data_IF_438080825668
#
_entry.id   IF_438080825668
#
_cell.length_a   1.000
_cell.length_b   1.000
_cell.length_c   1.000
_cell.angle_alpha   90.00
_cell.angle_beta   90.00
_cell.angle_gamma   90.00
#
_symmetry.space_group_name_H-M   'P 1'
#
loop_
_entity.id
_entity.type
_entity.pdbx_description
1 polymer ?
#
# COMPACT_ATOMS: atom_id res chain seq x y z
N UNK A 1 -37.46 1.29 -17.21
CA UNK A 1 -36.95 0.40 -16.08
C UNK A 1 -35.72 0.25 -15.80
N UNK A 2 -35.39 -0.77 -17.15
CA UNK A 2 -33.70 -1.00 -16.76
C UNK A 2 -32.78 0.10 -17.65
N UNK A 3 -32.67 0.52 -18.44
CA UNK A 3 -32.28 1.90 -18.69
C UNK A 3 -32.11 2.77 -17.55
N UNK A 4 -33.23 3.23 -16.76
CA UNK A 4 -33.34 3.85 -15.42
C UNK A 4 -32.48 3.11 -14.96
N UNK A 5 -32.66 1.82 -14.34
CA UNK A 5 -31.61 1.04 -13.31
C UNK A 5 -30.40 1.50 -13.89
N UNK A 6 -30.01 1.26 -14.94
CA UNK A 6 -28.59 1.36 -15.15
C UNK A 6 -28.20 2.46 -15.11
N UNK A 7 -28.47 4.16 -15.58
CA UNK A 7 -27.87 5.10 -15.18
C UNK A 7 -28.21 5.37 -13.67
N UNK A 8 -29.23 5.00 -12.89
CA UNK A 8 -29.36 5.41 -11.26
C UNK A 8 -28.46 4.29 -10.56
N UNK A 9 -27.97 2.79 -11.16
CA UNK A 9 -27.56 2.01 -10.11
C UNK A 9 -27.98 1.20 -9.09
N UNK A 10 -29.47 1.23 -9.32
CA UNK A 10 -30.33 0.37 -8.59
C UNK A 10 -30.54 -0.97 -8.64
N UNK A 11 -30.68 -1.45 -7.29
CA UNK A 11 -30.74 -3.00 -6.81
C UNK A 11 -31.04 -3.76 -7.84
N UNK A 12 -30.39 -4.83 -8.15
CA UNK A 12 -31.06 -6.14 -9.69
C UNK A 12 -32.55 -6.76 -8.90
N UNK A 13 -33.42 -6.88 -9.02
CA UNK A 13 -34.19 -7.76 -8.60
C UNK A 13 -33.93 -9.19 -7.91
N UNK A 14 -32.55 -9.42 -7.71
CA UNK A 14 -32.19 -10.59 -7.11
C UNK A 14 -31.77 -9.98 -5.79
N UNK A 15 -31.98 -8.90 -5.05
CA UNK A 15 -31.31 -8.44 -3.71
C UNK A 15 -29.92 -8.20 -3.76
N UNK A 16 -29.33 -8.35 -4.79
CA UNK A 16 -27.80 -8.44 -4.71
C UNK A 16 -27.84 -6.64 -5.43
N UNK A 17 -26.46 -6.08 -4.95
CA UNK A 17 -26.21 -4.70 -5.18
C UNK A 17 -26.16 -4.68 -6.87
N UNK A 18 -26.72 -4.26 -7.34
CA UNK A 18 -25.97 -3.73 -8.96
C UNK A 18 -25.02 -2.85 -8.64
N UNK A 19 -23.94 -2.89 -10.06
CA UNK A 19 -22.64 -2.05 -10.09
C UNK A 19 -23.21 -0.88 -9.64
N UNK A 20 -22.28 -0.29 -9.88
CA UNK A 20 -22.17 1.43 -9.73
C UNK A 20 -23.12 1.96 -11.00
N UNK A 21 -24.05 2.84 -11.07
CA UNK A 21 -24.19 3.15 -12.06
C UNK A 21 -23.79 4.27 -13.30
N UNK A 22 -23.86 4.17 -14.21
CA UNK A 22 -23.07 5.68 -15.29
C UNK A 22 -22.68 6.55 -14.70
N UNK A 23 -23.71 7.14 -13.61
CA UNK A 23 -23.65 8.43 -12.99
C UNK A 23 -22.46 8.17 -11.86
N UNK A 24 -22.71 7.22 -11.32
CA UNK A 24 -21.88 7.51 -10.05
C UNK A 24 -20.25 6.76 -10.92
N UNK A 25 -20.35 6.30 -11.70
CA UNK A 25 -19.06 6.17 -12.24
C UNK A 25 -18.01 7.18 -12.88
N UNK A 26 -19.18 8.21 -13.63
CA UNK A 26 -18.82 9.22 -14.10
C UNK A 26 -18.12 9.95 -13.06
N UNK A 27 -18.60 10.38 -11.59
CA UNK A 27 -18.33 11.04 -10.82
C UNK A 27 -17.08 10.88 -10.23
N UNK A 28 -17.01 9.24 -10.07
CA UNK A 28 -15.75 8.51 -9.59
C UNK A 28 -14.15 8.87 -10.53
N UNK A 29 -14.86 8.87 -11.82
CA UNK A 29 -13.62 9.02 -12.84
C UNK A 29 -13.42 10.60 -12.84
N UNK A 30 -14.49 11.62 -12.46
CA UNK A 30 -14.16 12.86 -12.11
C UNK A 30 -13.20 13.24 -11.22
N UNK A 31 -13.66 12.77 -10.25
CA UNK A 31 -12.78 13.11 -9.16
C UNK A 31 -10.98 11.88 -9.29
N UNK A 32 -11.13 11.16 -10.02
CA UNK A 32 -9.47 10.76 -10.35
C UNK A 32 -8.65 11.31 -11.43
N UNK A 33 -9.87 12.58 -12.23
CA UNK A 33 -8.96 13.19 -12.88
C UNK A 33 -9.03 14.65 -12.29
N UNK A 34 -9.37 14.92 -11.19
CA UNK A 34 -9.17 15.92 -10.51
C UNK A 34 -10.22 17.15 -11.50
N UNK A 35 -11.15 16.81 -12.00
CA UNK A 35 -11.94 17.83 -12.70
C UNK A 35 -13.39 18.07 -11.71
N UNK A 36 -13.79 19.27 -11.60
CA UNK A 36 -15.08 19.86 -10.95
C UNK A 36 -16.52 18.91 -11.13
N UNK A 37 -17.33 18.59 -10.13
CA UNK A 37 -18.28 17.69 -10.67
C UNK A 37 -19.23 18.74 -11.22
N UNK A 38 -19.66 19.55 -11.39
CA UNK A 38 -20.37 20.81 -11.96
C UNK A 38 -20.48 21.46 -12.88
N UNK A 39 -19.31 21.25 -13.52
CA UNK A 39 -19.12 22.07 -15.37
C UNK A 39 -19.83 21.91 -16.26
N UNK A 40 -21.10 21.34 -15.85
CA UNK A 40 -21.93 20.80 -17.33
C UNK A 40 -21.79 20.00 -18.54
N UNK A 41 -20.65 19.44 -18.30
CA UNK A 41 -20.12 18.71 -19.18
C UNK A 41 -20.64 17.20 -18.94
N UNK A 42 -20.73 16.30 -20.47
CA UNK A 42 -20.82 14.83 -20.18
C UNK A 42 -19.43 14.52 -20.60
N UNK A 43 -18.90 13.49 -19.56
CA UNK A 43 -17.56 12.81 -20.17
C UNK A 43 -18.08 11.76 -20.88
N UNK A 44 -17.79 12.27 -22.33
CA UNK A 44 -17.88 10.76 -23.17
C UNK A 44 -16.14 10.21 -23.76
N UNK A 45 -15.94 8.54 -23.57
CA UNK A 45 -15.19 8.30 -24.10
C UNK A 45 -15.16 8.02 -25.52
N UNK A 46 -13.99 8.26 -25.88
CA UNK A 46 -13.75 8.47 -27.77
C UNK A 46 -13.05 7.11 -28.00
N UNK A 47 -12.24 6.86 -27.73
CA UNK A 47 -11.07 6.04 -27.70
C UNK A 47 -11.41 4.63 -27.54
N UNK A 48 -11.52 3.81 -28.78
CA UNK A 48 -11.84 2.55 -28.44
C UNK A 48 -10.46 1.61 -27.51
N UNK A 49 -10.70 0.45 -26.54
CA UNK A 49 -10.44 -0.44 -25.76
C UNK A 49 -9.51 -1.01 -26.60
N UNK A 50 -7.70 -1.08 -26.26
CA UNK A 50 -6.54 -1.80 -26.86
C UNK A 50 -6.94 -2.83 -26.60
N UNK A 51 -7.14 -3.78 -27.81
CA UNK A 51 -7.16 -4.84 -28.29
C UNK A 51 -5.91 -6.05 -28.16
N UNK A 52 -5.09 -5.27 -28.44
CA UNK A 52 -3.69 -5.95 -28.67
C UNK A 52 -3.55 -6.96 -27.75
N UNK A 53 -2.94 -7.74 -27.69
CA UNK A 53 -2.38 -9.00 -26.94
C UNK A 53 -0.48 -8.51 -26.10
N UNK A 54 -0.51 -8.04 -24.96
CA UNK A 54 0.25 -8.26 -24.66
C UNK A 54 0.99 -9.54 -24.04
N UNK A 55 2.40 -9.23 -24.86
CA UNK A 55 3.30 -10.13 -24.14
C UNK A 55 4.29 -10.04 -23.39
N UNK A 56 4.68 -10.38 -22.09
CA UNK A 56 5.34 -9.88 -21.64
C UNK A 56 6.79 -11.24 -21.62
N UNK A 57 8.24 -11.07 -21.52
CA UNK A 57 8.76 -11.73 -21.15
C UNK A 57 9.48 -11.77 -19.71
N UNK A 58 9.03 -13.39 -19.44
CA UNK A 58 8.84 -13.39 -17.98
C UNK A 58 10.42 -13.43 -17.29
N UNK A 59 11.65 -13.35 -17.76
CA UNK A 59 12.67 -13.33 -17.13
C UNK A 59 12.88 -11.88 -16.43
N UNK A 60 12.56 -10.52 -17.68
CA UNK A 60 12.58 -9.20 -17.79
C UNK A 60 12.10 -8.96 -16.21
N UNK A 61 10.09 -9.27 -16.70
CA UNK A 61 9.26 -8.97 -15.58
C UNK A 61 9.76 -9.56 -14.24
N UNK A 62 10.49 -10.56 -14.22
CA UNK A 62 11.25 -11.54 -12.73
C UNK A 62 11.85 -10.63 -11.72
N UNK A 63 13.13 -10.10 -13.25
CA UNK A 63 14.25 -9.68 -12.45
C UNK A 63 14.13 -8.25 -11.64
N UNK A 64 12.93 -7.23 -12.77
CA UNK A 64 12.39 -6.20 -12.83
C UNK A 64 11.58 -6.27 -11.64
N UNK A 65 10.41 -7.26 -10.95
CA UNK A 65 9.62 -7.14 -9.64
C UNK A 65 10.72 -7.60 -8.52
N UNK A 66 11.63 -8.34 -8.63
CA UNK A 66 12.99 -8.35 -7.48
C UNK A 66 13.45 -7.59 -7.14
N UNK A 67 13.85 -6.62 -7.99
CA UNK A 67 14.24 -5.59 -7.85
C UNK A 67 14.09 -4.41 -7.21
N UNK A 68 12.56 -4.04 -8.04
CA UNK A 68 12.11 -2.53 -8.10
C UNK A 68 11.10 -2.82 -6.53
N UNK A 69 10.73 -4.21 -6.02
CA UNK A 69 9.50 -3.75 -5.18
C UNK A 69 9.70 -3.32 -3.85
N UNK A 70 8.95 -2.51 -2.98
CA UNK A 70 9.17 -1.79 -2.20
C UNK A 70 9.48 -2.34 -0.66
N UNK A 71 8.74 -3.66 -0.76
CA UNK A 71 8.64 -4.71 0.29
C UNK A 71 9.64 -5.67 0.48
N UNK A 72 10.67 -5.76 -0.28
CA UNK A 72 11.98 -6.30 -0.46
C UNK A 72 12.99 -5.19 -0.53
N UNK A 73 13.16 -4.15 -0.58
CA UNK A 73 13.80 -3.12 -0.34
C UNK A 73 13.52 -2.47 1.66
N UNK A 74 12.17 -2.99 1.70
CA UNK A 74 11.63 -2.35 3.51
C UNK A 74 12.87 -3.96 4.18
N UNK A 75 12.20 -5.30 3.51
CA UNK A 75 13.23 -5.90 4.92
C UNK A 75 14.60 -5.97 4.06
N UNK A 76 15.29 -5.35 3.50
CA UNK A 76 16.80 -6.15 3.52
C UNK A 76 16.82 -4.35 5.02
N UNK A 77 16.58 -3.57 4.38
CA UNK A 77 16.51 -2.31 5.89
C UNK A 77 16.29 -3.05 7.23
N UNK A 78 15.44 -4.07 7.43
CA UNK A 78 14.90 -4.47 8.92
C UNK A 78 16.36 -5.18 8.89
N UNK A 79 16.70 -6.09 7.93
CA UNK A 79 17.87 -7.55 8.42
C UNK A 79 19.06 -6.36 9.24
N UNK A 80 19.35 -4.99 7.73
CA UNK A 80 20.76 -4.48 8.34
C UNK A 80 20.52 -4.26 9.33
N UNK A 81 19.11 -3.71 9.78
CA UNK A 81 18.77 -3.04 11.28
C UNK A 81 19.04 -4.35 12.38
N UNK A 82 19.00 -5.67 12.20
CA UNK A 82 18.99 -6.45 12.67
C UNK A 82 20.75 -6.42 12.99
N UNK A 83 21.34 -6.92 12.01
CA UNK A 83 22.86 -6.71 12.05
C UNK A 83 22.90 -5.73 12.78
N UNK A 84 23.19 -4.43 12.32
CA UNK A 84 23.54 -3.64 13.47
C UNK A 84 23.28 -3.77 15.36
N UNK A 85 22.09 -4.20 15.67
CA UNK A 85 21.70 -4.25 17.22
C UNK A 85 22.53 -5.95 17.35
N UNK A 86 22.86 -6.79 16.22
CA UNK A 86 23.65 -7.94 16.78
C UNK A 86 24.59 -7.22 16.87
N UNK A 87 25.65 -6.76 16.19
CA UNK A 87 26.65 -6.07 17.02
C UNK A 87 27.02 -4.83 18.15
N UNK A 88 25.71 -4.21 18.13
CA UNK A 88 25.95 -3.70 19.28
C UNK A 88 25.81 -4.09 20.42
N UNK A 89 24.60 -5.37 20.60
CA UNK A 89 24.77 -6.61 21.49
C UNK A 89 25.59 -7.02 22.01
N UNK A 90 26.76 -7.55 20.95
CA UNK A 90 28.25 -8.14 20.90
C UNK A 90 29.19 -6.93 22.18
N UNK A 91 28.92 -5.84 21.70
CA UNK A 91 29.54 -5.01 21.98
C UNK A 91 29.23 -4.89 23.70
N UNK A 92 27.81 -4.93 24.16
CA UNK A 92 27.86 -5.34 25.82
C UNK A 92 28.22 -6.47 26.71
N UNK A 93 28.91 -7.40 25.61
CA UNK A 93 29.64 -8.60 26.00
C UNK A 93 31.10 -7.68 27.08
N UNK A 94 31.29 -6.84 26.36
CA UNK A 94 32.52 -5.87 26.38
C UNK A 94 32.97 -5.28 27.92
N UNK A 95 34.28 -5.18 28.14
CA UNK A 95 34.02 -4.27 29.54
C UNK A 95 33.80 -2.79 29.44
N UNK A 96 33.01 -2.48 29.97
CA UNK A 96 32.60 -0.79 29.52
C UNK A 96 33.56 -0.06 30.93
N UNK A 97 34.45 1.14 30.25
CA UNK A 97 35.25 1.95 31.04
C UNK A 97 34.59 3.45 30.15
N UNK A 98 34.63 3.86 31.54
CA UNK A 98 33.92 5.39 31.46
C UNK A 98 34.73 6.44 32.19
N UNK A 99 35.06 7.40 31.54
CA UNK A 99 35.64 8.90 32.39
C UNK A 99 34.93 9.13 32.64
N UNK A 100 34.10 9.95 34.48
CA UNK A 100 33.39 10.78 34.74
C UNK A 100 34.36 11.91 34.85
N UNK A 101 33.84 12.94 34.85
CA UNK A 101 34.22 14.23 34.99
C UNK A 101 32.96 14.90 35.44
N UNK A 102 32.98 15.64 36.89
CA UNK A 102 32.10 16.25 37.27
C UNK A 102 32.29 17.62 38.09
N UNK A 103 31.94 18.66 37.35
CA UNK A 103 32.59 20.21 38.27
C UNK A 103 31.07 20.86 38.58
N UNK A 104 31.31 20.99 40.78
CA UNK A 104 29.93 21.62 40.86
C UNK A 104 29.79 22.56 41.36
N UNK A 105 29.50 23.84 41.32
CA UNK A 105 29.45 25.38 41.96
C UNK A 105 27.94 24.76 42.90
N UNK A 106 28.37 24.74 44.25
CA UNK A 106 27.15 25.47 45.28
C UNK A 106 27.59 26.75 45.85
N UNK A 107 26.12 27.60 46.22
CA UNK A 107 26.03 28.15 46.71
C UNK A 107 25.23 28.11 48.28
N UNK A 108 25.72 28.78 49.50
CA UNK A 108 25.74 28.67 50.88
C UNK A 108 25.07 29.94 51.16
N UNK A 109 24.02 30.16 51.52
CA UNK A 109 23.33 31.06 52.33
C UNK A 109 22.52 31.50 52.93
N UNK A 110 21.60 32.13 53.71
CA UNK A 110 20.51 32.45 54.36
C UNK A 110 19.21 32.82 53.44
N UNK A 111 19.93 33.73 52.33
CA UNK A 111 19.10 34.65 51.54
C UNK A 111 19.46 34.17 49.98
N UNK A 112 18.97 33.77 49.18
CA UNK A 112 18.96 33.73 47.55
C UNK A 112 19.93 34.49 47.22
N UNK A 113 19.64 36.06 47.28
CA UNK A 113 19.95 37.15 46.84
C UNK A 113 20.33 38.15 47.65
N UNK A 114 21.00 39.03 47.57
CA UNK A 114 21.09 39.80 49.01
C UNK A 114 20.10 41.34 48.78
N UNK A 115 19.54 41.35 49.16
CA UNK A 115 18.21 42.51 49.24
C UNK A 115 18.85 43.74 49.64
N UNK A 116 19.61 44.19 49.86
CA UNK A 116 20.54 45.01 50.56
C UNK A 116 21.56 45.41 50.73
N UNK A 117 22.66 44.84 49.71
CA UNK A 117 23.55 45.14 49.99
C UNK A 117 25.11 45.05 51.22
N UNK A 118 24.25 44.57 52.37
CA UNK A 118 25.10 44.88 53.54
C UNK A 118 25.80 43.75 53.99
N UNK A 119 25.85 42.98 53.55
CA UNK A 119 26.16 41.35 53.53
C UNK A 119 27.92 41.35 54.03
N UNK A 120 28.11 41.45 55.73
CA UNK A 120 29.23 41.32 56.04
C UNK A 120 29.61 40.13 56.65
N UNK A 121 28.17 39.10 56.33
CA UNK A 121 28.88 37.62 56.70
C UNK A 121 28.81 36.55 55.44
N UNK A 122 29.77 35.80 55.85
CA UNK A 122 30.35 35.10 54.47
C UNK A 122 29.29 33.86 53.97
N UNK A 123 27.88 34.06 54.55
CA UNK A 123 26.99 33.12 54.30
C UNK A 123 25.65 33.62 54.03
N UNK A 124 25.94 34.81 53.85
CA UNK A 124 24.36 35.81 53.83
C UNK A 124 23.74 35.38 52.36
N UNK A 125 24.46 35.27 51.56
CA UNK A 125 23.65 34.91 50.47
C UNK A 125 24.25 33.88 49.44
N UNK A 126 23.08 33.22 49.27
CA UNK A 126 24.02 31.65 48.48
C UNK A 126 24.50 31.91 47.02
N UNK A 127 24.01 33.30 46.48
CA UNK A 127 24.02 33.40 44.60
C UNK A 127 25.82 33.91 44.55
N UNK A 128 25.47 35.17 45.75
CA UNK A 128 27.09 35.50 45.92
C UNK A 128 28.60 34.68 46.39
N UNK A 129 28.25 33.46 47.28
CA UNK A 129 28.60 32.59 47.27
C UNK A 129 29.07 31.58 46.26
N UNK A 130 28.17 31.40 45.42
CA UNK A 130 27.97 30.97 44.42
C UNK A 130 29.35 31.03 43.36
N UNK A 131 29.06 32.58 43.23
CA UNK A 131 29.92 33.65 42.50
C UNK A 131 31.60 33.62 42.60
N UNK A 132 31.50 33.90 44.11
CA UNK A 132 32.38 33.99 44.62
C UNK A 132 33.85 32.81 44.33
N UNK A 133 33.05 31.56 44.19
CA UNK A 133 33.76 30.36 43.56
C UNK A 133 34.72 29.59 44.99
N UNK A 134 33.82 29.70 46.65
CA UNK A 134 34.70 29.54 47.75
C UNK A 134 33.60 27.70 47.65
N UNK A 135 32.63 27.30 47.30
CA UNK A 135 32.35 26.02 47.27
C UNK A 135 32.26 25.34 45.77
N UNK A 136 33.60 24.93 45.73
CA UNK A 136 33.65 24.21 44.46
C UNK A 136 33.58 23.02 45.01
N UNK A 137 33.31 22.06 43.94
CA UNK A 137 33.50 20.72 44.14
C UNK A 137 33.87 19.92 42.69
N UNK A 138 35.21 19.07 42.35
CA UNK A 138 35.39 19.00 41.20
C UNK A 138 35.72 16.93 41.45
N UNK A 139 35.21 16.10 40.98
CA UNK A 139 35.15 14.98 40.96
C UNK A 139 35.55 14.12 39.48
N UNK A 140 37.01 13.83 39.63
CA UNK A 140 37.52 12.99 38.03
C UNK A 140 37.94 11.30 38.72
N UNK A 141 37.08 10.88 38.12
CA UNK A 141 37.07 9.31 38.03
C UNK A 141 36.99 8.29 37.06
N UNK A 142 37.27 7.08 37.02
CA UNK A 142 37.42 6.25 35.79
C UNK A 142 36.60 5.12 36.79
N UNK A 143 35.72 4.54 35.67
CA UNK A 143 34.29 3.74 36.20
C UNK A 143 34.96 2.46 35.11
N UNK A 144 35.04 0.99 35.53
CA UNK A 144 35.41 -0.04 35.14
C UNK A 144 34.36 -1.01 35.56
N UNK A 145 33.05 -1.07 34.58
CA UNK A 145 31.87 -2.11 34.78
C UNK A 145 32.23 -3.07 33.57
N UNK A 146 32.28 -4.34 34.86
CA UNK A 146 32.18 -5.49 34.36
C UNK A 146 31.06 -6.51 34.11
N UNK A 147 30.45 -6.99 33.36
CA UNK A 147 29.48 -7.92 33.36
C UNK A 147 30.10 -9.11 34.45
N UNK A 148 29.72 -9.44 35.33
CA UNK A 148 30.01 -11.03 36.14
C UNK A 148 29.15 -11.92 35.56
N UNK A 149 29.53 -12.81 34.88
CA UNK A 149 28.90 -14.48 34.83
C UNK A 149 28.14 -14.27 32.89
N UNK A 150 28.06 -13.26 32.61
CA UNK A 150 27.56 -13.10 31.38
C UNK A 150 26.43 -13.50 30.61
N UNK A 151 25.44 -14.19 31.67
CA UNK A 151 24.46 -15.08 31.66
C UNK A 151 23.38 -13.94 30.61
N UNK A 152 23.38 -12.88 30.94
CA UNK A 152 22.35 -11.98 29.89
C UNK A 152 22.83 -11.67 28.80
N UNK A 153 23.76 -11.62 28.77
CA UNK A 153 24.56 -10.98 27.75
C UNK A 153 24.33 -12.08 27.01
N UNK A 154 24.51 -13.38 26.84
CA UNK A 154 24.88 -14.11 25.71
C UNK A 154 23.39 -14.19 25.28
N UNK A 155 22.41 -14.75 26.65
CA UNK A 155 21.16 -14.57 25.90
C UNK A 155 20.75 -13.54 25.23
N UNK A 156 21.02 -12.26 25.44
CA UNK A 156 20.96 -11.06 24.37
C UNK A 156 21.49 -11.24 23.30
N UNK A 157 22.88 -12.04 23.13
CA UNK A 157 23.16 -11.82 21.77
C UNK A 157 22.54 -12.73 21.04
N UNK A 158 22.35 -13.76 21.38
CA UNK A 158 21.30 -15.64 20.90
C UNK A 158 19.92 -14.99 20.04
N UNK A 159 19.34 -13.97 21.78
CA UNK A 159 17.96 -13.63 20.94
C UNK A 159 18.39 -12.79 19.38
N UNK A 160 19.71 -11.70 19.61
CA UNK A 160 19.66 -10.82 18.46
C UNK A 160 19.66 -12.11 16.92
N UNK A 161 20.84 -12.93 17.00
CA UNK A 161 21.03 -13.77 15.76
C UNK A 161 19.62 -14.44 15.70
N UNK A 162 18.45 -15.14 16.54
CA UNK A 162 17.48 -16.06 15.78
C UNK A 162 16.68 -14.96 15.14
N UNK A 163 16.67 -13.48 15.46
CA UNK A 163 15.89 -12.51 15.34
C UNK A 163 16.45 -12.42 13.95
N UNK A 164 17.55 -12.32 13.87
CA UNK A 164 18.64 -11.48 12.19
C UNK A 164 18.61 -12.86 11.22
N UNK A 165 18.27 -14.11 11.74
CA UNK A 165 18.31 -15.60 11.12
C UNK A 165 16.02 -15.40 10.34
N UNK A 166 15.46 -15.57 11.33
CA UNK A 166 14.25 -14.65 10.82
C UNK A 166 13.96 -13.62 10.12
N UNK A 167 14.74 -12.76 10.27
CA UNK A 167 14.47 -11.42 9.21
C UNK A 167 14.81 -11.67 7.78
N UNK A 168 15.96 -13.12 7.63
CA UNK A 168 16.31 -13.63 6.45
C UNK A 168 15.53 -14.44 5.94
N UNK A 169 14.71 -15.21 6.42
CA UNK A 169 14.41 -16.27 6.49
C UNK A 169 12.84 -15.47 6.02
N UNK A 170 12.21 -14.72 6.21
CA UNK A 170 10.87 -13.53 6.24
C UNK A 170 11.33 -13.16 4.50
N UNK A 171 12.61 -12.52 4.35
CA UNK A 171 13.16 -12.30 3.12
C UNK A 171 13.02 -13.34 1.89
N UNK A 172 13.44 -14.15 2.14
CA UNK A 172 13.61 -15.49 1.10
C UNK A 172 11.92 -16.03 1.15
N UNK A 173 11.15 -15.94 2.19
CA UNK A 173 9.76 -15.94 2.08
C UNK A 173 9.16 -15.25 0.89
N UNK A 174 9.00 -14.00 1.30
CA UNK A 174 8.47 -12.48 0.40
C UNK A 174 8.95 -12.71 -0.84
N UNK A 175 10.32 -13.17 -0.77
CA UNK A 175 11.19 -13.78 -2.90
C UNK A 175 10.33 -15.05 -3.35
N UNK A 176 9.99 -16.02 -3.03
CA UNK A 176 8.85 -16.81 -3.30
C UNK A 176 7.52 -17.07 -3.32
N UNK A 177 7.01 -15.94 -2.51
CA UNK A 177 6.01 -14.92 -2.78
C UNK A 177 5.02 -14.82 -4.08
N UNK A 178 6.83 -13.21 -4.11
CA UNK A 178 6.16 -12.99 -5.46
C UNK A 178 6.24 -13.50 -6.51
N UNK A 179 7.27 -14.52 -6.32
CA UNK A 179 7.65 -15.40 -8.04
C UNK A 179 5.94 -15.69 -8.23
N UNK A 180 5.11 -16.57 -7.07
CA UNK A 180 4.03 -17.15 -7.09
C UNK A 180 3.02 -16.05 -7.37
N UNK A 181 3.03 -15.15 -7.01
CA UNK A 181 1.98 -13.70 -7.23
C UNK A 181 2.24 -13.88 -8.86
N UNK A 182 3.83 -13.60 -9.39
CA UNK A 182 3.97 -13.32 -10.59
C UNK A 182 3.41 -13.88 -11.66
N UNK A 183 3.81 -15.18 -11.34
CA UNK A 183 2.74 -16.52 -11.99
C UNK A 183 1.34 -16.72 -12.21
N UNK A 184 0.73 -16.49 -11.46
CA UNK A 184 -0.86 -15.96 -11.13
C UNK A 184 -1.17 -14.87 -11.94
N UNK A 185 -0.43 -13.77 -11.53
CA UNK A 185 -0.78 -12.49 -13.02
C UNK A 185 -0.87 -12.82 -14.43
N UNK A 186 0.15 -13.89 -14.83
CA UNK A 186 0.57 -14.24 -15.92
C UNK A 186 -0.69 -15.17 -16.37
N UNK A 187 -0.74 -15.90 -16.00
CA UNK A 187 -1.99 -16.39 -16.24
C UNK A 187 -3.07 -16.13 -16.23
N UNK A 188 -3.89 -14.78 -15.18
CA UNK A 188 -4.58 -13.90 -14.88
C UNK A 188 -5.00 -13.25 -16.62
N UNK A 189 -3.61 -12.69 -16.78
CA UNK A 189 -3.66 -11.91 -18.03
C UNK A 189 -3.93 -12.92 -19.18
N UNK A 190 -3.24 -13.79 -19.55
CA UNK A 190 -3.44 -14.69 -20.83
C UNK A 190 -5.18 -15.60 -20.67
N UNK A 191 -5.79 -15.76 -19.28
CA UNK A 191 -7.16 -16.17 -18.90
C UNK A 191 -7.71 -15.10 -19.66
N UNK A 192 -7.64 -13.53 -19.21
CA UNK A 192 -8.48 -12.56 -19.17
C UNK A 192 -8.46 -12.15 -21.20
N UNK A 193 -7.35 -12.58 -21.59
CA UNK A 193 -7.20 -12.21 -23.15
C UNK A 193 -8.31 -13.20 -23.79
N UNK A 194 -8.07 -14.16 -23.43
CA UNK A 194 -8.87 -15.36 -23.74
C UNK A 194 -10.57 -15.28 -24.14
N UNK A 195 -10.87 -14.87 -22.39
CA UNK A 195 -11.78 -14.74 -22.33
C UNK A 195 -12.59 -13.30 -23.48
N UNK A 196 -11.74 -12.36 -23.57
CA UNK A 196 -12.19 -10.86 -23.98
C UNK A 196 -12.49 -11.59 -25.72
N UNK A 197 -11.40 -12.63 -26.14
CA UNK A 197 -11.53 -12.83 -27.37
C UNK A 197 -12.63 -14.24 -27.95
N UNK A 198 -13.15 -14.69 -26.86
CA UNK A 198 -14.38 -15.55 -26.75
C UNK A 198 -15.54 -14.65 -27.08
N UNK A 199 -15.76 -13.56 -25.93
CA UNK A 199 -16.71 -13.00 -25.78
C UNK A 199 -17.28 -12.07 -27.26
N UNK A 200 -15.86 -11.21 -27.32
CA UNK A 200 -16.42 -10.45 -28.70
C UNK A 200 -16.40 -11.73 -30.12
N UNK A 201 -16.33 -13.08 -30.19
CA UNK A 201 -16.32 -13.80 -31.47
C UNK A 201 -18.27 -14.36 -30.66
N UNK A 202 -18.27 -13.90 -29.53
CA UNK A 202 -20.05 -14.42 -29.03
C UNK A 202 -20.43 -12.76 -29.81
N UNK A 203 -20.36 -11.67 -29.50
CA UNK A 203 -20.71 -10.38 -30.01
C UNK A 203 -20.82 -10.42 -31.55
N UNK A 204 -20.09 -10.92 -32.32
CA UNK A 204 -19.79 -11.03 -33.75
C UNK A 204 -20.88 -12.09 -33.93
N UNK A 205 -21.25 -12.81 -33.22
CA UNK A 205 -22.46 -14.25 -34.12
C UNK A 205 -23.64 -14.02 -33.35
N UNK A 206 -23.98 -13.23 -32.03
CA UNK A 206 -24.91 -12.45 -31.83
C UNK A 206 -25.33 -11.53 -33.28
N UNK A 207 -24.79 -10.58 -33.51
CA UNK A 207 -24.63 -9.75 -34.33
C UNK A 207 -25.74 -10.25 -35.64
N UNK A 208 -24.46 -10.85 -36.44
CA UNK A 208 -24.91 -11.66 -37.27
C UNK A 208 -26.17 -12.28 -37.44
N UNK A 209 -26.35 -13.22 -36.11
CA UNK A 209 -28.13 -13.79 -35.94
C UNK A 209 -28.80 -12.56 -35.75
N UNK A 210 -28.82 -11.78 -35.26
CA UNK A 210 -30.05 -10.10 -35.21
C UNK A 210 -30.12 -9.96 -37.04
N UNK A 211 -29.00 -9.76 -37.36
CA UNK A 211 -29.16 -9.25 -38.95
C UNK A 211 -29.68 -10.23 -39.70
N UNK A 212 -29.46 -11.24 -39.40
CA UNK A 212 -30.25 -12.47 -40.53
C UNK A 212 -32.03 -12.37 -39.88
N UNK A 213 -32.30 -12.27 -38.74
CA UNK A 213 -33.44 -12.16 -38.83
C UNK A 213 -34.19 -11.04 -38.80
N UNK A 214 -33.15 -10.06 -39.23
CA UNK A 214 -34.05 -8.31 -39.55
C UNK A 214 -34.35 -8.76 -40.99
N UNK A 215 -33.56 -9.30 -41.44
CA UNK A 215 -33.76 -9.60 -43.06
C UNK A 215 -34.72 -10.42 -43.26
N UNK A 216 -34.82 -11.12 -42.54
CA UNK A 216 -36.42 -12.54 -42.72
C UNK A 216 -37.23 -11.75 -42.58
N UNK A 217 -37.42 -11.14 -41.48
CA UNK A 217 -38.60 -10.08 -40.80
C UNK A 217 -39.31 -9.21 -41.85
N UNK A 218 -38.10 -8.70 -42.67
CA UNK A 218 -38.71 -7.54 -43.46
C UNK A 218 -39.45 -8.19 -45.08
N UNK A 219 -39.19 -9.26 -45.18
CA UNK A 219 -39.34 -9.92 -46.34
C UNK A 219 -40.65 -10.85 -46.11
N UNK A 220 -40.71 -11.36 -45.05
CA UNK A 220 -42.12 -11.90 -44.21
C UNK A 220 -43.48 -11.87 -44.46
N UNK A 221 -44.76 -12.24 -44.44
CA UNK A 221 -45.97 -11.97 -44.35
C UNK A 221 -46.70 -11.18 -43.01
N UNK A 222 -47.50 -11.01 -43.14
CA UNK A 222 -47.91 -9.90 -41.65
C UNK A 222 -48.33 -11.21 -40.58
N UNK A 223 -48.77 -12.42 -41.23
CA UNK A 223 -49.34 -13.03 -40.12
C UNK A 223 -47.66 -13.58 -39.86
N UNK A 224 -46.73 -14.23 -40.10
CA UNK A 224 -45.55 -14.26 -39.99
C UNK A 224 -44.73 -13.61 -38.95
N UNK A 225 -44.89 -12.09 -39.33
CA UNK A 225 -44.16 -11.23 -39.11
C UNK A 225 -44.33 -11.06 -36.99
N UNK A 226 -45.77 -11.49 -36.44
CA UNK A 226 -46.02 -11.53 -35.22
C UNK A 226 -45.28 -13.05 -34.51
N UNK A 227 -44.51 -14.11 -35.01
CA UNK A 227 -43.97 -15.26 -34.65
C UNK A 227 -42.26 -14.52 -34.91
N UNK A 228 -42.11 -13.89 -35.45
CA UNK A 228 -40.69 -13.51 -35.87
C UNK A 228 -40.44 -12.22 -34.90
N UNK A 229 -40.93 -11.36 -34.88
CA UNK A 229 -41.14 -10.21 -33.90
C UNK A 229 -40.44 -10.98 -32.57
N UNK A 230 -40.87 -12.23 -31.90
CA UNK A 230 -40.61 -12.30 -30.46
C UNK A 230 -39.25 -13.36 -30.60
N UNK A 231 -38.81 -13.85 -31.97
CA UNK A 231 -37.38 -14.48 -31.79
C UNK A 231 -36.74 -12.94 -32.30
N UNK A 232 -36.95 -11.83 -32.80
CA UNK A 232 -35.91 -10.86 -32.75
C UNK A 232 -35.65 -10.08 -31.74
N UNK A 233 -36.64 -10.10 -30.96
CA UNK A 233 -36.71 -9.62 -29.82
C UNK A 233 -35.84 -10.46 -28.63
N UNK A 234 -35.85 -11.28 -28.74
CA UNK A 234 -34.85 -12.39 -27.48
C UNK A 234 -33.46 -12.20 -28.54
N UNK A 235 -33.20 -12.73 -29.81
CA UNK A 235 -32.38 -11.76 -30.49
C UNK A 235 -31.49 -10.41 -30.31
N UNK A 236 -32.27 -9.61 -29.77
CA UNK A 236 -32.00 -8.54 -30.10
C UNK A 236 -31.25 -8.27 -28.04
N UNK A 237 -32.03 -8.93 -27.25
CA UNK A 237 -31.79 -9.41 -26.15
C UNK A 237 -30.50 -10.09 -25.99
N UNK A 238 -30.28 -11.03 -26.41
CA UNK A 238 -28.73 -11.32 -26.79
C UNK A 238 -27.53 -10.92 -26.87
N UNK A 239 -28.14 -9.72 -28.07
CA UNK A 239 -27.08 -9.16 -28.30
C UNK A 239 -26.48 -8.31 -27.38
N UNK A 240 -27.43 -7.55 -26.42
CA UNK A 240 -27.31 -6.76 -25.70
C UNK A 240 -26.23 -7.07 -24.37
N UNK A 241 -26.81 -8.84 -24.07
CA UNK A 241 -26.05 -9.19 -23.11
C UNK A 241 -24.61 -9.48 -23.46
N UNK A 242 -24.27 -10.13 -24.82
CA UNK A 242 -23.05 -10.39 -25.24
C UNK A 242 -22.44 -9.34 -25.19
N UNK A 243 -22.80 -8.31 -25.84
CA UNK A 243 -22.43 -6.77 -25.63
C UNK A 243 -21.88 -6.11 -24.21
N UNK A 244 -22.69 -6.87 -23.60
CA UNK A 244 -22.48 -5.96 -22.19
C UNK A 244 -21.42 -7.29 -21.13
N UNK A 245 -20.83 -8.52 -21.81
CA UNK A 245 -20.03 -9.22 -21.73
C UNK A 245 -19.02 -9.39 -22.13
N UNK A 246 -18.50 -8.87 -23.47
CA UNK A 246 -17.69 -8.42 -24.04
C UNK A 246 -17.46 -7.11 -23.51
N UNK A 247 -17.86 -6.10 -23.12
CA UNK A 247 -17.70 -4.45 -22.87
C UNK A 247 -16.29 -4.75 -21.50
N UNK A 248 -17.05 -5.85 -20.21
CA UNK A 248 -17.19 -6.58 -18.93
C UNK A 248 -15.69 -7.47 -19.13
N UNK A 249 -15.59 -7.87 -20.13
CA UNK A 249 -14.39 -8.38 -19.92
C UNK A 249 -13.00 -7.72 -20.73
N UNK A 250 -13.22 -6.44 -20.62
CA UNK A 250 -12.10 -5.44 -20.99
C UNK A 250 -11.55 -4.72 -20.60
N UNK A 251 -12.68 -4.59 -18.95
CA UNK A 251 -12.29 -4.18 -18.14
C UNK A 251 -11.35 -4.58 -17.28
#
# INVERSE_FOLDING_TARGET
QEVENSLAGRIVADGQPGGPGVQQTERQLRRLMGVPINDGTLLRPVDELMMAKVVFDWNEVLVEALSRRAELRQQQWRIKSAELRLAATKNFLLPRLDAVGRYRWRGLGHDLLDPNGDSTDRFDNAYGNMTGGDFQEWQLGIECTTPLGFRQGHVAVRNAELNLARERAVLEEQKRQIVHDLSGEFADVERAYIVSQTNYNRRLAARDQLGALEAVYEDADENEKTRLLDLLLDAQRRLADAESQYYRSLM
#
